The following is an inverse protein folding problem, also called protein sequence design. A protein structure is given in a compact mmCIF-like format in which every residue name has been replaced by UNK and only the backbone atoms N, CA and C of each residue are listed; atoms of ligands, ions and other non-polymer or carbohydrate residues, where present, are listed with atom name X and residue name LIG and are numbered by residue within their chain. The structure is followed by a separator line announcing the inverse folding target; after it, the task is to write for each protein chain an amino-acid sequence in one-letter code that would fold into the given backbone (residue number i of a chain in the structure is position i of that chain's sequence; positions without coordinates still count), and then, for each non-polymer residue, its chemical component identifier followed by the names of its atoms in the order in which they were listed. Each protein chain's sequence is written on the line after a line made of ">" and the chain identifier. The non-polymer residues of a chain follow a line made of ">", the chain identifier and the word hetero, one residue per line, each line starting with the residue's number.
data_IF_666267516803
#
_entry.id   IF_666267516803
#
_cell.length_a   1.000
_cell.length_b   1.000
_cell.length_c   1.000
_cell.angle_alpha   90.00
_cell.angle_beta   90.00
_cell.angle_gamma   90.00
#
_symmetry.space_group_name_H-M   'P 1'
#
loop_
_entity.id
_entity.type
_entity.pdbx_description
1 polymer ?
#
# COMPACT_ATOMS: atom_id res chain seq x y z
N UNK A 1 -0.64 -33.32 -8.08
CA UNK A 1 -1.40 -32.08 -7.11
C UNK A 1 -0.10 -31.41 -6.88
N UNK A 2 -0.45 -29.84 -7.18
CA UNK A 2 0.13 -28.88 -7.08
C UNK A 2 -0.18 -28.26 -5.66
N UNK A 3 0.54 -28.73 -4.55
CA UNK A 3 0.16 -28.46 -2.91
C UNK A 3 0.82 -27.49 -2.57
N UNK A 4 1.59 -26.76 -3.76
CA UNK A 4 2.21 -25.42 -3.40
C UNK A 4 1.00 -24.22 -2.99
N UNK A 5 0.25 -24.20 -4.83
CA UNK A 5 -0.65 -23.72 -4.77
C UNK A 5 -2.10 -24.02 -3.67
N UNK A 6 -2.14 -24.92 -3.67
CA UNK A 6 -3.30 -24.89 -2.65
C UNK A 6 -3.02 -24.26 -1.26
N UNK A 7 -2.05 -24.67 -1.26
CA UNK A 7 -1.67 -24.33 0.56
C UNK A 7 -1.33 -23.03 0.36
N UNK A 8 -0.64 -21.45 -0.60
CA UNK A 8 -0.78 -20.37 -0.56
C UNK A 8 -2.24 -20.00 -1.04
N UNK A 9 -3.28 -20.65 -1.41
CA UNK A 9 -4.51 -20.10 -1.57
C UNK A 9 -5.43 -19.99 -0.30
N UNK A 10 -4.98 -21.28 1.01
CA UNK A 10 -5.63 -20.93 2.56
C UNK A 10 -4.95 -20.09 3.13
N UNK A 11 -3.74 -20.06 2.89
CA UNK A 11 -2.42 -19.25 4.04
C UNK A 11 -2.58 -18.17 3.16
N UNK A 12 -2.07 -17.65 2.18
CA UNK A 12 -2.18 -16.52 1.58
C UNK A 12 -2.81 -15.54 1.46
N UNK A 13 -4.53 -16.08 0.69
CA UNK A 13 -5.16 -15.57 0.03
C UNK A 13 -6.79 -16.08 1.01
N UNK A 14 -6.72 -16.58 1.62
CA UNK A 14 -7.98 -16.80 2.51
C UNK A 14 -7.93 -16.67 3.80
N UNK A 15 -7.39 -18.06 4.24
CA UNK A 15 -7.83 -18.04 5.85
C UNK A 15 -6.68 -17.96 6.86
N UNK A 16 -5.18 -17.83 6.23
CA UNK A 16 -4.39 -17.69 7.02
C UNK A 16 -4.02 -19.09 7.77
N UNK A 17 -2.55 -19.46 7.77
CA UNK A 17 -2.26 -20.80 8.40
C UNK A 17 -2.79 -20.94 9.74
N UNK A 18 -3.12 -19.61 11.10
CA UNK A 18 -3.36 -20.09 11.98
C UNK A 18 -5.07 -19.15 12.18
N UNK A 19 -5.71 -19.51 13.33
CA UNK A 19 -7.11 -18.73 13.05
C UNK A 19 -6.78 -17.61 13.81
N UNK A 20 -7.38 -16.21 13.15
CA UNK A 20 -7.48 -15.31 13.98
C UNK A 20 -8.65 -14.69 14.42
N UNK A 21 -10.06 -15.34 14.55
CA UNK A 21 -10.92 -15.40 14.81
C UNK A 21 -11.10 -14.86 16.31
N UNK A 22 -11.87 -14.23 17.01
CA UNK A 22 -11.16 -14.08 18.49
C UNK A 22 -12.01 -14.97 19.43
N UNK A 23 -11.51 -16.01 20.14
CA UNK A 23 -11.54 -16.43 21.10
C UNK A 23 -9.97 -17.38 21.53
N UNK A 24 -10.93 -18.79 21.82
CA UNK A 24 -9.57 -20.00 22.62
C UNK A 24 -8.54 -20.27 21.66
N UNK A 25 -9.37 -20.32 20.16
CA UNK A 25 -8.10 -20.16 19.20
C UNK A 25 -7.52 -19.32 18.29
N UNK A 26 -6.78 -17.84 19.05
CA UNK A 26 -6.88 -16.76 18.54
C UNK A 26 -4.89 -17.03 18.46
N UNK A 27 -4.74 -17.16 17.39
CA UNK A 27 -3.24 -16.99 16.76
C UNK A 27 -2.33 -18.74 17.51
N UNK A 28 -3.68 -19.61 18.14
CA UNK A 28 -2.93 -20.94 18.16
C UNK A 28 -3.41 -22.09 17.77
N UNK A 29 -4.38 -21.93 16.96
CA UNK A 29 -5.12 -22.83 16.68
C UNK A 29 -5.15 -22.56 14.80
N UNK A 30 -4.34 -24.25 14.18
CA UNK A 30 -4.15 -24.10 12.79
C UNK A 30 -5.96 -23.90 11.96
N UNK A 31 -5.89 -23.11 10.77
CA UNK A 31 -7.04 -22.92 9.95
C UNK A 31 -7.30 -24.28 9.07
N UNK A 32 -5.98 -25.22 8.88
CA UNK A 32 -5.93 -26.10 8.29
C UNK A 32 -5.22 -27.31 8.69
N UNK A 33 -4.93 -28.57 8.35
CA UNK A 33 -4.32 -29.63 8.20
C UNK A 33 -4.05 -29.87 6.98
N UNK A 34 -2.48 -30.49 6.89
CA UNK A 34 -1.76 -31.13 6.41
C UNK A 34 -2.92 -32.23 4.99
N UNK A 35 -3.60 -33.23 5.24
CA UNK A 35 -4.27 -33.51 4.68
C UNK A 35 -5.66 -32.85 3.89
N UNK A 36 -5.99 -31.45 4.62
CA UNK A 36 -7.17 -30.44 3.85
C UNK A 36 -5.52 -29.67 2.76
N UNK A 37 -4.80 -29.48 2.66
CA UNK A 37 -3.71 -29.08 1.33
C UNK A 37 -3.82 -30.33 0.56
N UNK A 38 -3.44 -31.85 0.95
CA UNK A 38 -3.25 -32.77 0.06
C UNK A 38 -4.98 -32.63 -0.60
N UNK A 39 -5.68 -32.62 0.06
CA UNK A 39 -7.32 -32.71 -0.52
C UNK A 39 -7.71 -31.56 -1.45
N UNK A 40 -7.37 -30.10 -1.08
CA UNK A 40 -7.61 -28.80 -1.50
C UNK A 40 -6.47 -29.10 -3.31
N UNK A 41 -5.51 -29.63 -2.95
CA UNK A 41 -4.70 -29.75 -4.24
C UNK A 41 -5.31 -30.98 -5.03
N UNK A 42 -5.79 -32.00 -4.71
CA UNK A 42 -6.85 -32.89 -5.31
C UNK A 42 -7.84 -32.09 -6.69
N UNK A 43 -8.64 -31.40 -5.37
CA UNK A 43 -9.68 -30.65 -6.13
C UNK A 43 -9.30 -30.08 -7.08
N UNK A 44 -8.08 -29.23 -6.77
CA UNK A 44 -7.67 -28.01 -7.80
C UNK A 44 -6.60 -28.67 -9.07
N UNK A 45 -6.46 -29.27 -9.35
CA UNK A 45 -6.31 -30.47 -10.15
C UNK A 45 -7.11 -30.28 -11.23
N UNK A 46 -6.42 -30.29 -13.02
CA UNK A 46 -7.32 -30.18 -13.86
C UNK A 46 -7.63 -28.08 -13.76
N UNK A 47 -7.63 -27.32 -13.39
CA UNK A 47 -7.90 -26.28 -13.46
C UNK A 47 -6.45 -25.53 -14.02
N UNK A 48 -6.40 -24.89 -14.55
CA UNK A 48 -5.81 -24.04 -15.69
C UNK A 48 -5.64 -22.78 -16.45
N UNK A 49 -5.03 -21.86 -16.65
CA UNK A 49 -4.75 -21.19 -17.94
C UNK A 49 -3.93 -21.76 -18.92
N UNK A 50 -4.61 -21.65 -20.06
CA UNK A 50 -4.26 -22.78 -21.52
C UNK A 50 -3.74 -21.48 -22.32
N UNK A 51 -2.90 -21.41 -22.31
CA UNK A 51 -1.93 -20.54 -23.78
C UNK A 51 -1.17 -18.89 -23.12
N UNK A 52 -1.85 -17.64 -22.84
CA UNK A 52 -0.94 -16.68 -22.85
C UNK A 52 -1.93 -15.85 -20.94
N UNK A 53 -1.01 -15.54 -20.93
CA UNK A 53 -1.30 -14.94 -18.78
C UNK A 53 -2.47 -14.05 -18.92
N UNK A 54 -3.50 -13.64 -19.94
CA UNK A 54 -4.16 -12.61 -20.20
C UNK A 54 -5.65 -14.10 -20.39
N UNK A 55 -5.73 -15.26 -20.40
CA UNK A 55 -6.59 -16.44 -20.57
C UNK A 55 -7.17 -16.57 -19.55
N UNK A 56 -8.45 -16.52 -19.33
CA UNK A 56 -9.68 -16.97 -18.57
C UNK A 56 -8.86 -18.28 -17.80
N UNK A 57 -8.99 -18.22 -16.61
CA UNK A 57 -8.80 -19.67 -15.18
C UNK A 57 -10.14 -20.75 -16.26
N UNK A 58 -9.77 -21.61 -16.55
CA UNK A 58 -10.49 -22.67 -16.79
C UNK A 58 -9.80 -24.03 -16.52
N UNK A 59 -11.51 -25.17 -16.39
CA UNK A 59 -11.20 -26.76 -16.25
C UNK A 59 -10.82 -26.97 -17.04
N UNK A 60 -9.64 -28.17 -17.74
CA UNK A 60 -9.61 -28.42 -18.48
C UNK A 60 -9.94 -30.15 -18.53
N UNK A 61 -11.39 -30.12 -18.80
CA UNK A 61 -11.72 -31.20 -18.76
C UNK A 61 -11.55 -32.55 -20.07
N UNK A 62 -9.98 -32.34 -20.74
CA UNK A 62 -9.35 -33.13 -21.73
C UNK A 62 -8.57 -33.81 -20.27
N UNK A 63 -7.65 -33.34 -19.59
CA UNK A 63 -7.22 -33.73 -18.57
C UNK A 63 -7.91 -34.51 -17.13
N UNK A 64 -8.42 -36.10 -18.19
CA UNK A 64 -9.14 -36.70 -16.92
C UNK A 64 -8.54 -37.69 -15.80
N UNK A 65 -8.68 -36.99 -14.64
CA UNK A 65 -7.86 -37.63 -13.55
C UNK A 65 -8.84 -38.12 -12.21
N UNK A 66 -9.53 -39.43 -13.01
CA UNK A 66 -10.76 -39.97 -12.07
C UNK A 66 -10.40 -39.97 -10.92
N UNK A 67 -9.32 -40.82 -10.15
CA UNK A 67 -8.73 -40.29 -8.73
C UNK A 67 -8.85 -39.35 -8.54
N UNK A 68 -8.68 -38.16 -8.57
CA UNK A 68 -8.69 -36.55 -7.63
C UNK A 68 -9.89 -36.07 -7.72
N UNK A 69 -10.68 -35.94 -9.13
CA UNK A 69 -11.76 -35.34 -9.37
C UNK A 69 -13.08 -36.50 -8.74
N UNK A 70 -13.17 -37.82 -9.35
CA UNK A 70 -14.22 -38.28 -9.35
C UNK A 70 -14.47 -39.24 -7.62
N UNK A 71 -13.85 -38.56 -6.71
CA UNK A 71 -14.44 -39.15 -5.20
C UNK A 71 -14.59 -38.41 -5.09
N UNK A 72 -15.43 -38.80 -3.57
CA UNK A 72 -16.00 -37.77 -2.59
C UNK A 72 -14.50 -37.57 -1.59
N UNK A 73 -14.55 -36.42 -0.73
CA UNK A 73 -14.05 -35.76 -0.31
C UNK A 73 -14.41 -34.82 0.72
N UNK A 74 -13.58 -34.73 1.75
CA UNK A 74 -13.64 -33.98 3.22
C UNK A 74 -12.40 -33.00 3.67
N UNK A 75 -12.94 -31.84 4.14
CA UNK A 75 -11.69 -30.92 4.66
C UNK A 75 -12.58 -30.65 6.00
N UNK A 76 -10.85 -30.12 7.01
CA UNK A 76 -11.69 -30.12 8.06
C UNK A 76 -11.79 -28.75 8.18
N UNK A 77 -10.83 -27.85 7.49
CA UNK A 77 -10.72 -26.26 7.72
C UNK A 77 -10.87 -25.47 8.98
N UNK A 78 -10.18 -25.96 9.71
CA UNK A 78 -10.41 -25.52 11.10
C UNK A 78 -11.53 -24.89 12.05
N UNK A 79 -12.59 -25.89 11.28
CA UNK A 79 -14.07 -26.20 11.73
C UNK A 79 -14.66 -27.26 13.18
N UNK A 80 -15.67 -26.98 13.63
CA UNK A 80 -15.84 -27.88 14.82
C UNK A 80 -17.07 -29.29 13.55
N UNK A 81 -16.88 -28.99 12.44
CA UNK A 81 -17.44 -30.13 11.39
C UNK A 81 -16.40 -29.86 10.43
N UNK A 82 -17.23 -30.97 9.76
CA UNK A 82 -16.19 -31.60 8.41
C UNK A 82 -16.79 -31.01 7.38
N UNK A 83 -16.30 -29.99 6.22
CA UNK A 83 -16.88 -29.72 4.67
C UNK A 83 -16.98 -31.25 3.56
N UNK A 84 -17.80 -31.19 3.06
CA UNK A 84 -18.26 -32.44 1.99
C UNK A 84 -18.18 -31.84 1.02
N UNK A 85 -17.30 -32.85 -0.28
CA UNK A 85 -17.09 -32.53 -1.34
C UNK A 85 -17.58 -33.87 -2.30
N UNK A 86 -19.08 -33.68 -2.48
CA UNK A 86 -19.24 -34.79 -3.72
C UNK A 86 -18.94 -34.70 -5.02
N UNK A 87 -18.67 -36.03 -5.26
CA UNK A 87 -18.12 -36.93 -6.93
C UNK A 87 -18.52 -35.48 -7.86
N UNK A 88 -17.10 -34.95 -8.44
CA UNK A 88 -17.17 -33.82 -9.24
C UNK A 88 -16.06 -33.37 -10.16
N UNK A 89 -15.73 -32.25 -11.04
CA UNK A 89 -14.35 -31.79 -11.37
C UNK A 89 -14.34 -30.24 -10.90
N UNK A 90 -14.71 -29.68 -12.01
CA UNK A 90 -14.87 -27.85 -11.69
C UNK A 90 -15.66 -27.42 -10.98
N UNK A 91 -16.78 -28.58 -10.39
CA UNK A 91 -17.75 -27.94 -9.14
C UNK A 91 -17.22 -27.99 -7.87
N UNK A 92 -16.33 -29.18 -7.82
CA UNK A 92 -15.60 -29.29 -6.30
C UNK A 92 -14.36 -28.06 -6.42
N UNK A 93 -14.19 -27.49 -7.07
CA UNK A 93 -13.22 -25.95 -7.22
C UNK A 93 -13.49 -25.13 -6.60
N UNK A 94 -14.91 -24.79 -7.68
CA UNK A 94 -15.63 -23.96 -7.00
C UNK A 94 -16.57 -23.65 -6.23
N UNK A 95 -16.93 -24.64 -5.52
CA UNK A 95 -17.07 -24.98 -4.05
C UNK A 95 -16.31 -24.90 -2.71
N UNK A 96 -14.63 -25.01 -3.56
CA UNK A 96 -13.87 -25.13 -1.93
C UNK A 96 -13.54 -23.29 -2.58
N UNK A 97 -13.46 -22.56 -3.26
CA UNK A 97 -13.56 -21.51 -3.69
C UNK A 97 -14.70 -20.41 -2.64
N UNK A 98 -16.09 -21.03 -2.68
CA UNK A 98 -16.86 -20.59 -2.16
C UNK A 98 -16.60 -20.76 -0.56
N UNK A 99 -16.33 -22.13 -0.12
CA UNK A 99 -16.19 -22.44 1.43
C UNK A 99 -15.47 -21.46 1.75
N UNK A 100 -13.44 -21.27 1.21
CA UNK A 100 -12.49 -20.68 1.81
C UNK A 100 -12.72 -19.06 1.89
N UNK A 101 -13.97 -18.15 0.58
CA UNK A 101 -14.03 -17.08 0.61
C UNK A 101 -15.12 -16.87 1.96
N UNK A 102 -16.19 -17.66 1.95
CA UNK A 102 -17.12 -16.97 3.03
C UNK A 102 -16.48 -17.36 4.68
N UNK A 103 -15.62 -18.39 4.56
CA UNK A 103 -15.02 -18.93 6.02
C UNK A 103 -14.80 -17.80 6.68
N UNK A 104 -14.95 -17.76 8.27
CA UNK A 104 -14.64 -17.05 9.30
C UNK A 104 -13.09 -16.70 9.26
N UNK A 105 -12.15 -17.64 9.34
CA UNK A 105 -11.00 -17.26 9.30
C UNK A 105 -10.43 -16.16 8.09
N UNK A 106 -11.26 -16.37 6.99
CA UNK A 106 -10.88 -15.17 5.82
C UNK A 106 -11.27 -13.87 5.95
N UNK A 107 -12.51 -13.95 6.33
CA UNK A 107 -13.10 -12.60 6.54
C UNK A 107 -12.09 -11.63 7.89
N UNK A 108 -12.11 -12.46 9.23
CA UNK A 108 -10.11 -12.09 10.02
C UNK A 108 -9.09 -11.73 9.35
N UNK A 109 -8.87 -12.30 8.53
CA UNK A 109 -7.48 -12.10 7.63
C UNK A 109 -7.20 -11.34 7.13
N UNK A 110 -8.57 -11.45 6.25
CA UNK A 110 -8.53 -10.18 5.14
C UNK A 110 -8.55 -8.67 5.63
N UNK A 111 -9.42 -8.85 7.13
CA UNK A 111 -9.74 -7.41 7.60
C UNK A 111 -8.07 -7.27 8.43
N UNK A 112 -7.48 -7.86 9.17
CA UNK A 112 -6.33 -7.86 9.37
C UNK A 112 -5.33 -7.03 7.96
N UNK A 113 -5.26 -8.02 7.24
CA UNK A 113 -4.18 -7.35 6.35
C UNK A 113 -4.52 -5.90 5.67
N UNK A 114 -5.71 -5.83 5.99
CA UNK A 114 -6.04 -4.43 5.35
C UNK A 114 -6.45 -3.42 6.40
N UNK A 115 -6.42 -3.84 7.70
CA UNK A 115 -5.68 -2.78 9.05
C UNK A 115 -4.39 -2.46 9.29
N UNK A 116 -3.47 -3.61 8.44
CA UNK A 116 -2.50 -3.35 8.63
C UNK A 116 -1.38 -2.41 7.31
N UNK A 117 -2.27 -2.59 6.44
CA UNK A 117 -2.56 -1.69 5.15
C UNK A 117 -2.35 -0.31 5.78
N UNK A 118 -3.54 -0.07 5.91
CA UNK A 118 -4.34 1.12 6.53
C UNK A 118 -4.26 1.81 7.66
N UNK A 119 -3.93 1.03 8.46
CA UNK A 119 -3.48 1.69 10.35
C UNK A 119 -2.60 1.65 10.51
N UNK A 120 -1.70 0.69 11.06
CA UNK A 120 -1.18 0.13 11.52
C UNK A 120 0.06 -0.83 11.47
N UNK A 121 1.18 -0.89 11.56
CA UNK A 121 1.98 -1.81 11.32
C UNK A 121 1.80 -3.12 12.17
N UNK A 122 1.17 -2.99 13.18
CA UNK A 122 0.86 -4.02 14.24
C UNK A 122 -0.78 -4.12 14.80
N UNK A 123 -1.36 -4.24 13.92
CA UNK A 123 -2.97 -4.08 14.01
C UNK A 123 -3.66 -4.48 15.25
N UNK A 124 -3.26 -5.74 15.95
CA UNK A 124 -3.78 -7.15 17.01
C UNK A 124 -3.72 -5.78 17.93
N UNK A 125 -2.20 -4.75 18.42
CA UNK A 125 -2.22 -4.21 19.28
C UNK A 125 -2.64 -2.84 19.07
N UNK A 126 -2.85 -1.95 18.12
CA UNK A 126 -3.67 -0.82 18.17
C UNK A 126 -5.01 -0.89 17.78
N UNK A 127 -5.47 -1.77 16.64
CA UNK A 127 -7.24 -1.14 15.92
C UNK A 127 -7.43 -2.66 16.40
N UNK A 128 -7.56 -3.53 17.01
CA UNK A 128 -8.21 -4.86 17.42
C UNK A 128 -9.78 -4.44 16.97
N UNK A 129 -10.13 -3.99 17.29
CA UNK A 129 -11.37 -3.03 16.98
C UNK A 129 -12.04 -3.23 15.71
N UNK A 130 -10.98 -1.98 14.57
CA UNK A 130 -11.21 -1.80 13.52
C UNK A 130 -10.97 -3.14 12.48
N UNK A 131 -10.18 -4.42 12.97
CA UNK A 131 -10.66 -5.80 12.72
C UNK A 131 -11.52 -6.22 12.76
N UNK A 132 -11.90 -6.29 13.76
CA UNK A 132 -13.62 -7.34 14.24
C UNK A 132 -14.77 -6.19 12.93
N UNK A 133 -14.48 -4.57 13.18
CA UNK A 133 -15.43 -4.40 12.40
C UNK A 133 -15.29 -4.35 10.54
N UNK A 134 -13.80 -4.56 10.21
CA UNK A 134 -13.87 -5.16 9.17
C UNK A 134 -14.36 -6.75 8.47
N UNK A 135 -13.89 -7.51 9.18
CA UNK A 135 -14.37 -8.70 9.35
C UNK A 135 -16.31 -9.36 9.22
N UNK A 136 -16.64 -8.32 10.55
CA UNK A 136 -18.10 -8.41 10.39
C UNK A 136 -19.23 -7.30 8.80
N UNK A 137 -18.31 -6.88 8.45
CA UNK A 137 -18.66 -6.18 7.31
C UNK A 137 -18.63 -7.61 5.83
N UNK A 138 -17.36 -7.69 6.29
CA UNK A 138 -16.93 -8.95 5.22
C UNK A 138 -18.14 -10.10 5.24
N UNK A 139 -18.02 -10.73 6.62
CA UNK A 139 -19.11 -11.79 6.62
C UNK A 139 -20.76 -11.36 6.28
N UNK A 140 -21.17 -9.60 6.95
CA UNK A 140 -22.13 -9.27 6.68
C UNK A 140 -22.83 -9.58 4.96
N UNK A 141 -21.51 -9.21 4.39
CA UNK A 141 -21.93 -8.89 2.94
C UNK A 141 -21.58 -9.74 2.11
N UNK A 142 -21.23 -11.24 2.62
CA UNK A 142 -20.34 -12.38 1.91
C UNK A 142 -19.26 -11.93 0.91
N UNK A 143 -18.52 -11.40 1.43
CA UNK A 143 -16.99 -11.12 0.76
C UNK A 143 -16.77 -9.50 0.04
N UNK A 144 -18.29 -8.48 0.11
CA UNK A 144 -17.84 -7.34 -0.59
C UNK A 144 -16.37 -6.45 -0.10
N UNK A 145 -15.74 -6.37 -0.53
CA UNK A 145 -13.66 -5.71 -0.49
C UNK A 145 -14.38 -4.49 -0.16
N UNK A 146 -15.55 -3.69 -1.34
CA UNK A 146 -16.04 -2.18 -0.44
C UNK A 146 -16.27 -1.83 0.64
N UNK A 147 -17.22 -2.75 1.06
CA UNK A 147 -18.07 -2.68 2.42
C UNK A 147 -16.67 -2.96 3.40
N UNK A 148 -16.44 -3.68 3.36
CA UNK A 148 -15.20 -3.91 4.48
C UNK A 148 -14.05 -3.12 4.25
N UNK A 149 -13.45 -2.57 3.10
CA UNK A 149 -12.45 -1.09 3.29
C UNK A 149 -13.09 -0.21 3.92
N UNK A 150 -14.14 0.06 3.48
CA UNK A 150 -15.22 1.34 3.85
C UNK A 150 -15.32 1.25 5.82
N UNK A 151 -15.52 0.20 6.37
CA UNK A 151 -15.88 -0.26 7.89
C UNK A 151 -14.42 0.27 8.34
N UNK A 152 -13.45 -0.07 7.65
CA UNK A 152 -12.12 0.33 8.56
C UNK A 152 -11.57 1.30 8.26
N UNK A 153 -11.92 2.20 7.20
CA UNK A 153 -11.57 3.46 6.56
C UNK A 153 -12.10 4.59 7.52
N UNK A 154 -13.43 4.35 8.04
CA UNK A 154 -14.78 4.93 8.34
C UNK A 154 -14.32 4.63 10.03
N UNK A 155 -13.37 3.85 10.75
CA UNK A 155 -12.94 3.76 11.96
C UNK A 155 -12.58 4.38 12.48
N UNK A 156 -12.83 5.10 13.88
CA UNK A 156 -12.24 6.07 14.25
C UNK A 156 -10.57 6.02 14.64
N UNK A 157 -9.98 4.50 14.82
CA UNK A 157 -8.74 4.01 15.21
C UNK A 157 -8.06 4.64 13.47
N UNK A 158 -8.44 4.83 12.22
CA UNK A 158 -7.96 5.09 11.48
C UNK A 158 -7.59 6.48 11.14
N UNK A 159 -8.37 7.42 11.63
CA UNK A 159 -8.31 9.34 11.93
C UNK A 159 -6.97 9.12 12.52
N UNK A 160 -6.68 8.08 14.04
CA UNK A 160 -6.08 8.12 14.72
C UNK A 160 -4.67 7.48 14.50
N UNK A 161 -4.29 7.14 13.53
CA UNK A 161 -2.98 5.99 12.76
C UNK A 161 -2.12 7.16 12.72
N UNK A 162 -2.50 8.27 12.59
CA UNK A 162 -0.87 8.90 12.31
C UNK A 162 0.32 7.94 13.05
N UNK A 163 1.60 8.80 12.27
CA UNK A 163 2.85 8.02 13.07
C UNK A 163 2.99 6.33 13.24
N UNK A 164 2.03 5.66 12.80
CA UNK A 164 1.88 4.29 12.83
C UNK A 164 2.58 3.70 11.74
N UNK A 165 2.88 4.37 10.55
CA UNK A 165 3.22 3.79 9.07
C UNK A 165 4.18 5.11 8.52
N UNK A 166 5.28 4.28 7.85
CA UNK A 166 6.01 4.79 7.05
C UNK A 166 5.01 4.88 5.64
N UNK A 167 5.30 5.91 4.55
CA UNK A 167 4.61 5.54 3.36
C UNK A 167 5.55 4.67 2.27
N UNK A 168 5.41 3.63 1.50
CA UNK A 168 6.28 3.02 0.81
C UNK A 168 6.84 3.87 -0.51
N UNK A 169 7.98 3.66 -0.81
CA UNK A 169 8.49 4.49 -1.52
C UNK A 169 7.79 4.94 -3.06
N UNK A 170 6.79 4.13 -3.77
CA UNK A 170 5.67 5.03 -4.61
C UNK A 170 4.39 5.43 -4.33
N UNK A 171 4.11 5.44 -2.92
CA UNK A 171 3.16 6.16 -2.22
C UNK A 171 3.62 7.45 -1.57
N UNK A 172 5.24 8.01 -1.44
CA UNK A 172 6.09 8.37 -1.07
C UNK A 172 6.59 9.66 -2.01
N UNK A 173 6.80 9.37 -3.10
CA UNK A 173 7.31 9.92 -4.59
C UNK A 173 5.38 10.44 -5.08
N UNK A 174 4.47 9.51 -5.21
CA UNK A 174 3.43 10.02 -5.76
C UNK A 174 2.81 11.21 -4.47
N UNK A 175 2.71 10.86 -2.95
CA UNK A 175 2.05 12.26 -2.52
C UNK A 175 3.36 13.64 -2.44
N UNK A 176 4.64 12.87 -2.74
CA UNK A 176 5.76 14.35 -3.06
C UNK A 176 4.99 14.89 -4.03
N UNK A 177 4.58 14.38 -5.21
CA UNK A 177 3.81 14.98 -6.55
C UNK A 177 2.90 15.96 -6.17
N UNK A 178 1.95 14.92 -5.65
CA UNK A 178 0.80 15.51 -4.86
C UNK A 178 1.12 17.11 -4.01
N UNK A 179 1.60 17.07 -2.98
CA UNK A 179 1.97 18.43 -1.91
C UNK A 179 2.64 19.32 -3.09
N UNK A 180 3.42 18.74 -4.18
CA UNK A 180 3.67 19.96 -5.22
C UNK A 180 3.08 20.77 -6.12
N UNK A 181 1.74 20.09 -6.04
CA UNK A 181 0.34 20.77 -6.94
C UNK A 181 0.79 19.93 -8.45
N UNK A 182 1.36 18.84 -8.72
CA UNK A 182 1.56 18.40 -9.78
C UNK A 182 -0.24 17.83 -10.13
N UNK A 183 -0.43 18.04 -11.47
CA UNK A 183 -1.98 17.87 -11.74
C UNK A 183 -2.03 16.50 -12.77
N UNK A 184 -0.64 16.79 -13.98
CA UNK A 184 -0.33 15.73 -14.91
C UNK A 184 1.13 15.13 -14.71
N UNK A 185 1.26 14.11 -14.33
CA UNK A 185 2.10 13.20 -14.52
C UNK A 185 3.06 13.35 -15.77
N UNK A 186 2.18 13.87 -17.00
CA UNK A 186 2.72 13.71 -17.97
C UNK A 186 3.81 14.95 -18.45
N UNK A 187 4.07 15.61 -17.98
CA UNK A 187 5.26 17.03 -17.95
C UNK A 187 5.98 16.72 -16.93
N UNK A 188 6.71 15.76 -16.29
CA UNK A 188 8.02 15.90 -15.50
C UNK A 188 8.98 15.93 -16.35
N UNK A 189 9.04 15.51 -17.46
CA UNK A 189 10.06 15.47 -18.67
C UNK A 189 9.83 16.58 -19.57
N UNK A 190 11.10 17.07 -20.13
CA UNK A 190 11.17 18.16 -21.84
C UNK A 190 10.41 17.44 -22.53
N UNK A 191 9.81 18.21 -23.74
CA UNK A 191 9.28 17.63 -24.53
C UNK A 191 9.49 16.50 -25.69
N UNK A 192 10.97 16.66 -25.25
CA UNK A 192 11.81 15.50 -26.38
C UNK A 192 12.03 14.64 -25.64
N UNK A 193 11.69 13.61 -24.29
CA UNK A 193 11.99 12.48 -24.08
C UNK A 193 10.52 11.80 -24.43
N UNK A 194 10.61 10.83 -25.30
CA UNK A 194 9.30 10.10 -25.58
C UNK A 194 9.20 9.15 -24.11
N UNK A 195 7.67 9.48 -23.66
CA UNK A 195 7.26 9.02 -22.27
C UNK A 195 7.72 8.06 -21.50
N UNK A 196 7.47 6.94 -22.21
CA UNK A 196 8.89 5.58 -21.62
C UNK A 196 10.26 6.07 -21.05
N UNK A 197 11.25 7.12 -21.45
CA UNK A 197 11.97 7.02 -20.78
C UNK A 197 11.84 7.75 -19.37
N UNK A 198 10.86 8.75 -18.58
CA UNK A 198 10.62 9.11 -18.03
C UNK A 198 10.13 7.98 -17.04
N UNK A 199 8.84 7.64 -17.14
CA UNK A 199 7.96 6.35 -16.71
C UNK A 199 9.57 5.33 -16.44
N UNK A 200 10.49 5.03 -16.60
CA UNK A 200 11.77 4.15 -16.49
C UNK A 200 12.81 4.95 -15.03
N UNK A 201 12.92 6.33 -15.70
CA UNK A 201 13.69 7.03 -14.61
C UNK A 201 12.62 6.97 -13.05
N UNK A 202 11.35 7.22 -13.60
CA UNK A 202 10.93 7.25 -11.89
C UNK A 202 10.88 5.87 -11.20
N UNK A 203 10.31 4.40 -11.95
CA UNK A 203 10.78 3.07 -11.99
C UNK A 203 11.98 2.96 -11.55
N UNK A 204 13.33 3.40 -11.96
CA UNK A 204 14.41 3.38 -11.47
C UNK A 204 14.62 3.81 -10.10
N UNK A 205 13.67 5.35 -9.68
CA UNK A 205 14.04 6.02 -8.39
C UNK A 205 13.28 4.83 -7.03
N UNK A 206 11.93 4.50 -7.38
CA UNK A 206 11.59 3.50 -6.47
C UNK A 206 12.19 2.48 -6.18
N UNK A 207 12.92 1.89 -7.52
CA UNK A 207 13.64 0.64 -7.27
C UNK A 207 14.92 1.09 -6.08
N UNK A 208 15.51 1.89 -6.58
CA UNK A 208 16.69 2.33 -5.57
C UNK A 208 15.87 2.32 -3.96
N UNK A 209 14.85 2.87 -3.65
CA UNK A 209 14.42 2.91 -2.62
C UNK A 209 13.92 1.26 -2.61
N UNK A 210 14.21 0.76 -2.89
CA UNK A 210 14.10 -0.81 -2.58
C UNK A 210 12.68 -1.58 -3.08
N UNK A 211 11.69 -0.73 -3.56
CA UNK A 211 10.28 -1.54 -4.02
C UNK A 211 10.44 -1.55 -5.47
N UNK A 212 11.22 -2.62 -6.15
CA UNK A 212 10.50 -3.03 -6.93
C UNK A 212 8.72 -3.57 -7.54
N UNK A 213 8.39 -2.83 -8.14
CA UNK A 213 7.45 -3.25 -8.89
C UNK A 213 6.69 -4.03 -9.82
N UNK A 214 5.93 -4.82 -9.31
CA UNK A 214 5.72 -6.31 -9.95
C UNK A 214 6.52 -7.71 -10.30
N UNK A 215 7.88 -7.17 -9.54
CA UNK A 215 8.86 -8.49 -9.69
C UNK A 215 8.94 -8.70 -7.82
N UNK A 216 8.20 -8.88 -7.52
CA UNK A 216 8.66 -8.81 -5.95
C UNK A 216 8.50 -10.66 -5.74
N UNK A 217 9.68 -11.50 -5.64
CA UNK A 217 9.87 -12.65 -5.66
C UNK A 217 9.11 -13.87 -4.99
N UNK A 218 8.52 -13.67 -4.18
CA UNK A 218 7.82 -14.17 -2.90
C UNK A 218 6.30 -14.14 -3.46
N UNK A 219 5.55 -15.46 -3.05
CA UNK A 219 4.18 -15.19 -3.28
C UNK A 219 3.66 -14.55 -2.11
N UNK A 220 3.94 -13.83 -1.28
CA UNK A 220 3.39 -13.31 -0.20
C UNK A 220 3.57 -11.75 -0.38
N UNK A 221 4.24 -11.18 -1.65
CA UNK A 221 3.69 -9.92 -2.22
C UNK A 221 4.66 -9.11 -1.46
N UNK A 222 4.45 -7.48 -1.67
CA UNK A 222 5.69 -6.21 -0.62
C UNK A 222 4.45 -6.09 0.46
N UNK A 223 6.03 -6.01 1.70
CA UNK A 223 5.83 -6.09 2.94
C UNK A 223 4.93 -5.04 3.34
N UNK A 224 4.01 -4.99 4.08
CA UNK A 224 3.04 -4.07 4.63
C UNK A 224 3.44 -3.35 5.92
N UNK A 225 4.89 -3.02 6.38
CA UNK A 225 5.35 -2.98 7.54
C UNK A 225 6.50 -2.52 7.43
N UNK A 226 6.57 -1.24 8.35
CA UNK A 226 8.11 -0.20 7.57
C UNK A 226 9.06 -0.69 7.94
N UNK A 227 9.68 -1.38 8.50
CA UNK A 227 10.80 -1.97 8.66
C UNK A 227 11.47 -2.73 7.61
N UNK A 228 10.47 -2.76 6.34
CA UNK A 228 11.27 -3.40 5.01
C UNK A 228 11.37 -2.01 4.18
N UNK A 229 11.03 -0.57 4.64
CA UNK A 229 10.95 0.53 3.63
C UNK A 229 11.83 1.54 4.55
N UNK A 230 12.26 1.62 5.75
CA UNK A 230 13.25 2.48 6.50
C UNK A 230 14.26 1.62 6.90
N UNK A 231 15.22 2.37 6.38
CA UNK A 231 16.63 1.72 6.90
C UNK A 231 17.52 3.17 6.06
N UNK A 232 18.71 3.38 6.62
CA UNK A 232 19.43 4.45 6.68
C UNK A 232 19.83 5.21 4.64
N UNK A 233 19.88 3.91 4.05
CA UNK A 233 19.99 3.80 2.67
C UNK A 233 18.47 4.50 2.22
N UNK A 234 17.84 3.99 2.54
CA UNK A 234 16.64 3.94 1.92
C UNK A 234 15.97 5.91 2.02
N UNK A 235 16.03 6.33 3.58
CA UNK A 235 16.07 7.37 4.32
C UNK A 235 17.10 8.96 3.19
N UNK A 236 18.08 8.86 3.26
CA UNK A 236 18.72 9.59 2.33
C UNK A 236 18.44 9.14 0.76
N UNK A 237 18.15 8.22 0.18
CA UNK A 237 17.51 8.26 -0.98
C UNK A 237 15.95 8.90 -1.34
N UNK A 238 15.57 8.66 -0.18
CA UNK A 238 14.01 9.74 0.07
C UNK A 238 14.01 11.40 -0.07
N UNK A 239 15.19 11.77 0.81
CA UNK A 239 15.89 13.10 0.91
C UNK A 239 16.36 13.47 -1.05
N UNK A 240 17.02 12.47 -0.93
CA UNK A 240 17.57 13.02 -2.58
C UNK A 240 16.58 13.08 -3.52
N UNK A 241 15.34 12.34 -3.56
CA UNK A 241 14.49 11.91 -4.64
C UNK A 241 13.64 13.43 -4.00
N UNK A 242 13.35 13.44 -2.82
CA UNK A 242 12.60 14.96 -2.91
C UNK A 242 13.11 16.08 -3.30
N UNK A 243 14.10 16.15 -2.93
CA UNK A 243 15.32 17.25 -3.39
C UNK A 243 15.34 17.67 -5.52
N UNK A 244 15.22 16.10 -5.74
CA UNK A 244 15.21 15.96 -7.62
C UNK A 244 14.18 16.22 -8.18
N UNK A 245 13.43 15.53 -7.37
CA UNK A 245 11.42 16.18 -7.89
C UNK A 245 11.47 17.60 -7.99
N UNK A 246 11.46 18.58 -6.75
CA UNK A 246 11.12 19.94 -7.11
C UNK A 246 12.50 20.93 -7.57
N UNK A 247 13.54 20.47 -7.60
CA UNK A 247 14.81 20.68 -8.57
C UNK A 247 14.35 21.02 -9.90
N UNK A 248 13.73 19.10 -10.43
CA UNK A 248 13.17 19.02 -11.57
C UNK A 248 12.23 19.62 -12.09
N UNK A 249 11.18 19.93 -11.50
CA UNK A 249 9.62 20.94 -11.49
C UNK A 249 10.01 22.06 -11.65
N UNK A 250 10.68 22.77 -10.50
CA UNK A 250 10.36 24.14 -9.90
C UNK A 250 11.71 24.89 -10.93
N UNK A 251 12.78 23.84 -11.26
CA UNK A 251 14.25 24.39 -12.11
C UNK A 251 14.99 24.82 -10.65
N UNK A 252 16.58 24.24 -10.56
CA UNK A 252 17.16 24.47 -9.93
C UNK A 252 17.39 25.63 -9.37
N UNK A 253 18.17 25.96 -8.47
CA UNK A 253 19.04 27.52 -7.96
C UNK A 253 20.00 27.50 -9.22
N UNK A 254 20.22 28.62 -9.33
CA UNK A 254 21.19 28.57 -10.67
C UNK A 254 22.33 29.57 -9.75
N UNK A 255 21.78 30.36 -8.68
CA UNK A 255 22.83 31.10 -7.77
C UNK A 255 21.81 31.13 -6.60
N UNK A 256 23.19 31.58 -5.63
CA UNK A 256 23.32 31.55 -4.51
C UNK A 256 21.78 33.02 -4.15
N UNK A 257 21.68 33.85 -4.56
CA UNK A 257 20.81 34.60 -4.47
C UNK A 257 19.56 34.92 -5.50
N UNK A 258 19.92 34.05 -6.59
CA UNK A 258 18.46 34.41 -7.77
C UNK A 258 17.98 33.12 -8.44
N UNK A 259 16.81 32.38 -7.57
CA UNK A 259 16.27 31.51 -8.51
C UNK A 259 15.31 31.63 -9.74
N UNK A 260 15.59 31.32 -11.04
CA UNK A 260 14.26 30.88 -11.64
C UNK A 260 13.01 31.44 -11.63
N UNK A 261 12.24 32.16 -12.21
CA UNK A 261 10.88 32.90 -11.83
C UNK A 261 9.95 31.28 -12.21
N UNK A 262 8.91 31.08 -12.23
CA UNK A 262 8.30 29.99 -11.63
C UNK A 262 6.78 30.28 -11.12
N UNK A 263 5.91 30.12 -12.70
CA UNK A 263 4.33 30.60 -12.08
C UNK A 263 3.54 29.37 -11.16
N UNK A 264 4.08 27.77 -11.55
CA UNK A 264 3.47 26.71 -10.78
C UNK A 264 4.21 27.33 -9.24
N UNK A 265 5.18 27.38 -8.89
CA UNK A 265 5.66 27.75 -7.52
C UNK A 265 4.83 28.53 -7.03
N UNK A 266 4.77 30.07 -7.70
CA UNK A 266 3.77 31.22 -7.49
C UNK A 266 2.60 30.91 -7.17
N UNK A 267 1.49 30.00 -7.94
CA UNK A 267 0.42 29.32 -7.62
C UNK A 267 0.14 29.12 -6.81
N UNK A 268 1.37 27.39 -6.25
CA UNK A 268 1.42 26.49 -4.85
C UNK A 268 1.58 27.68 -3.86
N UNK A 269 2.55 28.25 -3.90
CA UNK A 269 2.75 29.28 -2.47
C UNK A 269 1.46 30.48 -2.25
N UNK A 270 0.60 30.51 -3.43
CA UNK A 270 -0.34 31.96 -3.24
C UNK A 270 1.05 33.28 -3.42
N UNK A 271 2.01 33.48 -4.08
CA UNK A 271 3.13 34.21 -3.74
C UNK A 271 2.60 35.45 -4.99
N UNK A 272 2.68 36.40 -4.25
CA UNK A 272 3.40 37.12 -3.13
C UNK A 272 2.83 36.75 -1.65
N UNK A 273 3.58 36.28 -0.58
CA UNK A 273 2.99 36.18 0.66
C UNK A 273 4.14 36.58 1.52
N UNK A 274 3.73 35.98 2.51
CA UNK A 274 4.89 36.09 3.46
C UNK A 274 5.19 35.07 3.94
N UNK A 275 6.63 34.97 4.42
CA UNK A 275 7.06 33.31 4.98
C UNK A 275 6.32 32.47 6.00
N UNK A 276 5.68 33.43 6.76
CA UNK A 276 4.91 32.89 7.62
C UNK A 276 3.45 31.92 6.88
N UNK A 277 3.19 32.80 6.04
CA UNK A 277 2.05 31.99 4.98
C UNK A 277 2.58 30.93 3.77
N UNK A 278 3.44 30.69 3.24
CA UNK A 278 4.15 29.94 2.37
C UNK A 278 4.35 28.71 3.59
N UNK A 279 4.97 28.80 4.77
CA UNK A 279 5.14 27.79 4.96
C UNK A 279 3.90 26.96 5.93
N UNK A 280 2.82 27.68 6.09
CA UNK A 280 1.73 27.16 6.41
C UNK A 280 0.79 26.37 5.22
N UNK A 281 1.13 27.10 4.43
CA UNK A 281 0.42 26.25 2.92
C UNK A 281 1.22 25.17 2.21
N UNK A 282 2.63 25.43 2.30
CA UNK A 282 3.20 23.90 2.10
C UNK A 282 3.14 22.88 2.98
N UNK A 283 3.09 23.10 4.38
CA UNK A 283 2.60 22.54 5.16
C UNK A 283 1.04 21.40 5.25
N UNK A 284 0.24 22.24 4.51
CA UNK A 284 -1.19 21.93 4.31
C UNK A 284 -0.94 21.10 3.29
N UNK A 285 -0.48 21.33 2.02
CA UNK A 285 -0.05 20.96 1.02
C UNK A 285 0.63 19.01 1.13
N UNK A 286 1.72 19.54 2.07
CA UNK A 286 2.47 18.11 1.57
C UNK A 286 2.08 17.34 2.96
N UNK A 287 1.80 17.70 4.39
CA UNK A 287 1.35 17.17 5.45
C UNK A 287 -0.04 17.04 5.56
N UNK A 288 -0.83 18.18 5.56
CA UNK A 288 -2.08 18.25 5.86
C UNK A 288 -2.49 17.89 7.44
N UNK A 289 -1.77 17.91 7.93
CA UNK A 289 -1.46 18.76 10.01
C UNK A 289 -0.88 19.63 10.12
N UNK A 290 -0.65 20.04 11.41
CA UNK A 290 -0.11 21.03 12.16
C UNK A 290 1.66 20.05 12.30
N UNK A 291 2.38 21.07 12.08
CA UNK A 291 3.86 20.95 13.01
C UNK A 291 4.24 21.28 14.09
N UNK A 292 4.62 20.42 14.89
CA UNK A 292 5.56 21.41 16.03
C UNK A 292 5.67 22.99 15.88
N UNK A 293 5.61 23.47 16.78
CA UNK A 293 6.13 24.60 16.65
C UNK A 293 7.13 25.36 16.85
N UNK A 294 8.15 24.39 17.17
CA UNK A 294 9.77 24.77 16.77
C UNK A 294 10.24 24.47 15.76
N UNK A 295 9.60 23.49 15.10
CA UNK A 295 9.90 23.19 13.50
C UNK A 295 9.69 23.94 12.62
N UNK A 296 7.82 24.21 12.98
CA UNK A 296 7.43 25.78 11.90
C UNK A 296 8.34 26.84 12.16
N UNK A 297 8.61 27.25 13.42
CA UNK A 297 9.56 28.29 13.38
C UNK A 297 10.92 28.22 12.85
N UNK A 298 11.52 27.35 13.01
CA UNK A 298 12.63 26.90 12.00
C UNK A 298 12.31 27.25 10.66
N UNK A 299 11.35 26.64 10.24
CA UNK A 299 11.24 26.77 8.61
C UNK A 299 10.51 28.09 7.95
N UNK A 300 9.74 28.67 8.96
CA UNK A 300 10.01 30.29 8.49
C UNK A 300 11.38 30.87 8.21
N UNK A 301 11.81 30.76 9.84
CA UNK A 301 13.28 31.61 10.25
C UNK A 301 13.98 31.39 9.10
N UNK A 302 14.19 30.64 8.42
CA UNK A 302 14.95 29.44 7.36
C UNK A 302 14.19 30.22 5.87
N UNK A 303 12.84 30.48 5.40
CA UNK A 303 12.84 30.97 4.83
C UNK A 303 12.47 32.32 4.41
N UNK A 304 12.52 33.00 5.59
CA UNK A 304 12.45 34.27 5.51
C UNK A 304 13.63 35.17 6.10
N UNK A 305 14.82 34.26 6.29
CA UNK A 305 16.37 35.14 6.85
C UNK A 305 16.13 35.67 8.16
N UNK A 306 15.37 35.49 9.36
CA UNK A 306 14.66 35.87 10.48
C UNK A 306 13.90 36.64 10.48
N UNK A 307 12.94 36.53 9.09
CA UNK A 307 11.58 37.81 9.18
C UNK A 307 10.76 37.11 8.65
N UNK A 308 9.91 36.38 9.61
CA UNK A 308 8.83 35.90 9.35
C UNK A 308 7.53 36.74 8.27
N UNK A 309 8.08 37.97 8.06
CA UNK A 309 6.95 39.12 7.49
C UNK A 309 7.92 38.99 5.85
N UNK A 310 8.68 38.44 5.71
CA UNK A 310 9.72 38.78 4.57
C UNK A 310 8.69 38.47 3.43
N UNK A 311 8.69 38.81 2.12
CA UNK A 311 7.66 38.50 0.69
C UNK A 311 8.78 37.65 0.40
N UNK A 312 8.32 36.50 -0.26
CA UNK A 312 8.36 35.47 -0.96
C UNK A 312 7.58 35.31 -1.93
N UNK A 313 8.45 34.89 -3.20
CA UNK A 313 7.99 34.73 -4.41
C UNK A 313 8.92 33.14 -5.28
N UNK A 314 8.37 32.94 -6.30
CA UNK A 314 9.07 31.78 -7.07
C UNK A 314 10.45 32.04 -7.29
N UNK A 315 10.91 33.38 -7.27
CA UNK A 315 12.29 33.73 -7.51
C UNK A 315 13.13 34.07 -5.76
N UNK A 316 12.13 33.90 -5.11
CA UNK A 316 13.09 33.85 -3.20
C UNK A 316 14.32 32.61 -3.02
N UNK A 317 15.53 32.90 -2.77
CA UNK A 317 16.32 31.53 -2.79
C UNK A 317 16.39 30.52 -2.23
N UNK A 318 15.31 30.87 -0.85
CA UNK A 318 15.52 29.58 0.04
C UNK A 318 13.69 28.94 0.11
N UNK A 319 13.36 29.27 -0.97
CA UNK A 319 11.77 28.39 -1.03
C UNK A 319 11.68 26.83 -1.73
N UNK A 320 12.58 26.78 -2.68
CA UNK A 320 12.81 25.55 -3.49
C UNK A 320 13.54 24.65 -2.04
N UNK A 321 14.27 24.87 -1.39
CA UNK A 321 14.84 24.39 -0.35
C UNK A 321 14.05 24.33 1.04
N UNK A 322 13.17 25.29 1.25
CA UNK A 322 12.10 24.78 2.10
C UNK A 322 11.16 24.04 2.03
N UNK A 323 10.63 23.28 0.67
CA UNK A 323 9.77 23.04 -0.20
C UNK A 323 10.24 21.94 0.05
N UNK A 324 11.72 21.35 -0.45
CA UNK A 324 12.48 20.06 -0.41
C UNK A 324 12.63 19.86 0.92
N UNK A 325 12.77 20.37 2.02
CA UNK A 325 13.07 20.00 2.98
C UNK A 325 11.41 19.87 4.46
N UNK A 326 10.58 20.42 3.58
CA UNK A 326 8.86 19.64 4.07
C UNK A 326 8.70 18.36 3.45
N UNK A 327 8.75 18.16 1.97
CA UNK A 327 8.74 17.12 1.57
C UNK A 327 9.76 15.71 1.93
N UNK A 328 10.37 16.21 2.69
CA UNK A 328 11.65 15.00 2.93
C UNK A 328 11.39 14.93 4.31
N UNK A 329 11.13 15.67 5.22
CA UNK A 329 10.78 15.60 6.50
C UNK A 329 9.82 14.29 6.87
N UNK A 330 10.08 14.05 8.75
CA UNK A 330 9.14 12.89 8.77
C UNK A 330 7.57 13.01 8.66
N UNK A 331 7.27 14.31 8.80
CA UNK A 331 5.87 14.55 8.98
C UNK A 331 5.46 14.28 7.73
N UNK A 332 6.23 14.78 6.11
CA UNK A 332 5.64 14.00 4.70
C UNK A 332 6.05 12.29 4.78
N UNK A 333 6.73 11.86 5.88
CA UNK A 333 7.21 10.45 5.23
C UNK A 333 6.56 9.59 5.77
N UNK A 334 6.09 9.79 7.05
CA UNK A 334 5.35 9.00 8.10
C UNK A 334 3.51 9.34 8.00
N UNK A 335 2.64 8.51 8.23
CA UNK A 335 1.46 8.26 8.01
C UNK A 335 0.49 7.50 9.11
#
# INVERSE_FOLDING_TARGET
>A
PNENYARELMELHTMGSYSRVPGAGFLQQPNYTEEDVHTAAQILSGWTTIGTPNQEYRFNAGRNWPSHHWLEKRMWLGNDDYHYFPHGGAEQGEQLLDILAEHPSTAYFIAFKLCRRFISDFPDAFCPDAIEAGAQAFLTTHGDIRATVRAILLHPKFAASWGQKVRRPLEFFLATLRGMGVQDIVNFLPDDWDDALGARYFESQIEMLGQKLFEFPAPTGLPDVRFAWWNTNQLFGRWTLANALVSRYFGDQTNADAAPANAALDALVGAPATASQVVDRLVDHFVGRTLDAADRAALVDYLGNGAAQAIVSSTSPRLRGTLATIAASPYAQWR
#
